data_IF_589536780635
#
_entry.id   IF_589536780635
#
_cell.length_a   1.000
_cell.length_b   1.000
_cell.length_c   1.000
_cell.angle_alpha   90.00
_cell.angle_beta   90.00
_cell.angle_gamma   90.00
#
_symmetry.space_group_name_H-M   'P 1'
#
loop_
_entity.id
_entity.type
_entity.pdbx_description
1 polymer ?
#
# COMPACT_ATOMS: atom_id res chain seq x y z
N UNK A 1 -26.83 22.01 24.72
CA UNK A 1 -26.01 22.78 24.00
C UNK A 1 -24.62 22.76 23.94
N UNK A 2 -23.71 22.64 25.30
CA UNK A 2 -22.14 22.79 25.57
C UNK A 2 -21.74 21.17 25.71
N UNK A 3 -22.30 20.11 25.53
CA UNK A 3 -22.35 18.98 25.36
C UNK A 3 -22.24 18.48 24.01
N UNK A 4 -22.86 18.97 22.94
CA UNK A 4 -22.91 18.63 21.65
C UNK A 4 -21.86 19.53 20.72
N UNK A 5 -21.65 20.43 20.93
CA UNK A 5 -20.53 21.31 20.41
C UNK A 5 -18.79 20.34 21.07
N UNK A 6 -18.48 19.52 21.90
CA UNK A 6 -17.84 18.91 22.14
C UNK A 6 -17.51 17.32 21.12
N UNK A 7 -18.71 16.94 21.52
CA UNK A 7 -18.72 15.90 20.16
C UNK A 7 -18.64 15.58 18.86
N UNK A 8 -18.90 16.66 18.50
CA UNK A 8 -18.94 17.14 17.07
C UNK A 8 -17.41 17.69 17.13
N UNK A 9 -16.92 18.08 18.09
CA UNK A 9 -15.39 18.42 17.64
C UNK A 9 -15.18 17.20 17.77
N UNK A 10 -14.67 16.20 18.48
CA UNK A 10 -14.13 14.97 18.52
C UNK A 10 -14.08 14.60 17.05
N UNK A 11 -15.41 14.04 16.72
CA UNK A 11 -15.85 13.62 15.46
C UNK A 11 -15.07 14.12 14.18
N UNK A 12 -15.37 15.71 13.90
CA UNK A 12 -14.47 16.35 12.73
C UNK A 12 -12.85 16.39 13.45
N UNK A 13 -12.37 15.80 13.96
CA UNK A 13 -10.85 15.77 14.22
C UNK A 13 -10.68 14.23 14.17
N UNK A 14 -11.37 13.43 14.43
CA UNK A 14 -11.52 11.98 13.93
C UNK A 14 -11.49 11.75 12.47
N UNK A 15 -12.52 11.84 11.65
CA UNK A 15 -12.93 12.34 10.20
C UNK A 15 -11.35 13.05 9.59
N UNK A 16 -11.06 14.65 10.52
CA UNK A 16 -9.55 14.72 9.67
C UNK A 16 -8.30 13.92 9.86
N UNK A 17 -8.29 13.12 11.03
CA UNK A 17 -7.49 12.25 11.19
C UNK A 17 -7.51 10.84 9.91
N UNK A 18 -8.59 10.57 9.69
CA UNK A 18 -8.84 9.40 8.98
C UNK A 18 -8.19 9.79 7.37
N UNK A 19 -9.11 10.91 7.43
CA UNK A 19 -8.75 11.60 5.86
C UNK A 19 -7.29 12.09 5.61
N UNK A 20 -6.85 12.77 6.05
CA UNK A 20 -5.12 12.79 6.47
C UNK A 20 -4.01 11.70 6.45
N UNK A 21 -4.83 10.78 6.89
CA UNK A 21 -4.16 8.94 6.81
C UNK A 21 -4.50 8.27 5.73
N UNK A 22 -5.36 9.14 5.02
CA UNK A 22 -5.98 8.42 3.42
C UNK A 22 -5.30 8.91 2.21
N UNK A 23 -4.58 10.18 2.43
CA UNK A 23 -4.47 11.10 1.49
C UNK A 23 -3.53 9.92 -0.04
N UNK A 24 -3.95 9.70 -0.69
CA UNK A 24 -2.80 8.91 -1.61
C UNK A 24 -1.79 9.71 -1.76
N UNK A 25 -0.02 9.42 -1.48
CA UNK A 25 1.38 9.99 -2.60
C UNK A 25 0.81 9.28 -3.80
N UNK A 26 0.34 8.73 -4.22
CA UNK A 26 0.15 7.91 -5.74
C UNK A 26 -0.61 6.84 -5.77
N UNK A 27 -1.76 6.63 -6.84
CA UNK A 27 -2.71 6.00 -6.63
C UNK A 27 -2.87 5.25 -8.29
N UNK A 28 -3.35 4.07 -8.70
CA UNK A 28 -3.32 3.01 -9.67
C UNK A 28 -4.37 2.45 -9.41
N UNK A 29 -5.45 2.16 -10.59
CA UNK A 29 -6.70 1.49 -10.96
C UNK A 29 -6.28 -0.05 -11.62
N UNK A 30 -6.41 -0.52 -11.39
CA UNK A 30 -6.56 -2.07 -12.39
C UNK A 30 -7.22 -3.09 -12.28
N UNK A 31 -7.43 -3.88 -13.03
CA UNK A 31 -8.44 -5.43 -12.47
C UNK A 31 -9.83 -4.65 -11.93
N UNK A 32 -10.32 -3.66 -11.91
CA UNK A 32 -11.91 -3.02 -10.43
C UNK A 32 -10.98 -2.96 -9.18
N UNK A 33 -9.85 -2.72 -9.23
CA UNK A 33 -9.12 -2.94 -7.91
C UNK A 33 -8.28 -1.35 -7.72
N UNK A 34 -8.33 -0.31 -6.99
CA UNK A 34 -7.97 1.15 -6.27
C UNK A 34 -6.84 0.16 -5.87
N UNK A 35 -5.61 0.92 -5.79
CA UNK A 35 -4.09 0.83 -5.38
C UNK A 35 -3.88 2.21 -4.92
N UNK A 36 -3.48 2.05 -3.70
CA UNK A 36 -2.99 4.12 -2.96
C UNK A 36 -2.13 3.74 -1.96
N UNK A 37 -0.78 4.24 -2.55
CA UNK A 37 0.08 4.40 -1.51
C UNK A 37 0.24 5.42 -0.67
N UNK A 38 -0.09 5.07 0.69
CA UNK A 38 -0.45 6.19 1.51
C UNK A 38 1.23 7.07 2.47
N UNK A 39 2.18 6.08 2.43
CA UNK A 39 3.26 6.15 3.03
C UNK A 39 4.37 5.17 2.62
N UNK A 40 5.61 6.49 2.64
CA UNK A 40 6.82 5.67 2.34
C UNK A 40 8.19 6.00 2.91
N UNK A 41 8.43 5.08 4.14
CA UNK A 41 9.48 5.52 5.17
C UNK A 41 10.58 4.91 5.44
N UNK A 42 11.66 5.60 4.96
CA UNK A 42 12.46 4.89 5.45
C UNK A 42 13.25 4.82 6.51
N UNK A 43 14.14 3.81 7.22
CA UNK A 43 15.09 3.23 8.60
C UNK A 43 16.84 3.93 8.40
N UNK A 44 17.08 5.11 8.71
CA UNK A 44 19.10 4.61 8.61
C UNK A 44 19.40 3.69 8.97
N UNK A 45 19.30 3.77 10.36
CA UNK A 45 20.22 2.78 11.45
C UNK A 45 19.48 1.04 11.03
N UNK A 46 18.25 0.73 10.72
CA UNK A 46 18.25 -0.49 9.54
C UNK A 46 18.40 -0.83 8.49
N UNK A 47 18.87 0.16 8.19
CA UNK A 47 19.13 -0.11 6.40
C UNK A 47 17.84 -0.55 5.92
N UNK A 48 16.13 -0.04 6.14
CA UNK A 48 15.41 -0.53 5.86
C UNK A 48 13.85 0.36 5.02
N UNK A 49 13.45 -0.09 4.34
CA UNK A 49 12.24 0.77 3.66
C UNK A 49 11.12 -0.12 3.62
N UNK A 50 9.77 0.80 4.39
CA UNK A 50 8.44 0.37 4.22
C UNK A 50 7.72 0.99 3.37
N UNK A 51 7.01 0.64 2.69
CA UNK A 51 5.71 1.23 1.84
C UNK A 51 4.44 0.33 2.45
N UNK A 52 3.50 1.78 2.76
CA UNK A 52 2.90 1.68 3.39
C UNK A 52 1.67 1.85 2.09
N UNK A 53 0.02 0.96 1.74
CA UNK A 53 -0.58 1.00 0.90
C UNK A 53 -1.76 0.94 0.87
N UNK A 54 -3.13 0.92 0.44
CA UNK A 54 -4.35 0.79 0.76
C UNK A 54 -4.82 -0.13 -0.46
N UNK A 55 -5.44 -1.14 -0.16
CA UNK A 55 -6.36 -1.78 -1.62
C UNK A 55 -7.83 -2.32 -1.81
N UNK A 56 -8.37 -1.67 -2.51
CA UNK A 56 -9.59 -1.48 -2.59
C UNK A 56 -10.42 -2.23 -3.61
N UNK A 57 -11.31 -3.28 -3.22
CA UNK A 57 -11.96 -3.72 -4.47
C UNK A 57 -13.43 -2.59 -4.54
N UNK A 58 -13.59 -2.63 -5.91
CA UNK A 58 -14.15 -1.88 -6.39
C UNK A 58 -15.85 -2.74 -7.31
N UNK A 59 -16.00 -3.59 -7.90
CA UNK A 59 -16.54 -4.61 -8.53
C UNK A 59 -17.56 -5.61 -7.65
N UNK A 60 -16.65 -6.31 -6.48
CA UNK A 60 -16.83 -7.92 -5.89
C UNK A 60 -16.25 -8.04 -4.71
N UNK A 61 -16.44 -8.72 -4.01
CA UNK A 61 -15.29 -9.75 -2.65
C UNK A 61 -14.86 -10.25 -3.57
N UNK A 62 -13.34 -10.39 -3.19
CA UNK A 62 -12.22 -11.13 -4.21
C UNK A 62 -10.90 -11.49 -3.37
N UNK A 63 -10.40 -12.27 -3.11
CA UNK A 63 -9.45 -13.17 -2.85
C UNK A 63 -8.37 -12.16 -4.05
N UNK A 64 -6.99 -11.22 -3.06
CA UNK A 64 -5.74 -10.76 -3.87
C UNK A 64 -4.79 -11.83 -3.70
N UNK A 65 -4.39 -12.13 -4.62
CA UNK A 65 -2.72 -12.78 -4.58
C UNK A 65 -1.83 -11.77 -4.82
N UNK A 66 -0.56 -11.20 -3.91
CA UNK A 66 0.72 -10.61 -4.69
C UNK A 66 2.14 -10.90 -4.25
N UNK A 67 2.19 -11.08 -5.45
CA UNK A 67 3.76 -11.28 -5.71
C UNK A 67 4.96 -10.87 -6.45
N UNK A 68 6.25 -11.48 -6.72
CA UNK A 68 7.25 -10.86 -7.07
C UNK A 68 7.59 -9.03 -6.60
N UNK A 69 7.45 -8.46 -5.57
CA UNK A 69 7.43 -7.35 -4.71
C UNK A 69 8.40 -6.94 -4.56
N UNK A 70 8.96 -6.06 -5.17
CA UNK A 70 9.93 -5.23 -5.51
C UNK A 70 10.50 -3.83 -5.55
N UNK A 71 11.36 -3.17 -4.78
CA UNK A 71 11.69 -2.06 -5.17
C UNK A 71 12.99 -1.77 -5.60
N UNK A 72 13.03 0.00 -6.98
CA UNK A 72 14.57 -0.23 -7.59
C UNK A 72 15.06 1.00 -7.41
N UNK A 73 15.83 1.71 -6.98
CA UNK A 73 16.58 2.42 -6.23
C UNK A 73 16.58 3.35 -7.61
N UNK A 74 17.01 4.74 -7.01
CA UNK A 74 18.03 5.64 -8.43
C UNK A 74 19.01 4.65 -9.25
N UNK A 75 20.11 4.07 -8.54
CA UNK A 75 21.28 3.84 -9.26
C UNK A 75 21.24 2.36 -9.73
N UNK A 76 19.54 2.36 -10.03
CA UNK A 76 18.87 0.37 -10.40
C UNK A 76 19.11 -0.75 -9.60
N UNK A 77 19.56 -0.37 -8.47
CA UNK A 77 19.82 -1.73 -7.38
C UNK A 77 18.47 -1.86 -7.26
N UNK A 78 17.73 -3.18 -7.41
CA UNK A 78 16.75 -4.26 -6.71
C UNK A 78 16.49 -4.91 -5.49
N UNK A 79 15.44 -4.42 -4.62
CA UNK A 79 15.53 -5.41 -3.25
C UNK A 79 14.06 -5.42 -3.17
N UNK A 80 14.15 -6.55 -2.66
CA UNK A 80 13.06 -7.78 -3.01
C UNK A 80 12.29 -7.27 -1.26
N UNK A 81 10.93 -7.61 -1.18
CA UNK A 81 10.08 -7.83 -0.08
C UNK A 81 10.78 -8.65 1.01
N UNK A 82 11.19 -8.39 1.97
CA UNK A 82 10.88 -9.13 3.35
C UNK A 82 9.71 -9.69 3.91
N UNK A 83 9.47 -10.61 3.33
CA UNK A 83 7.75 -11.09 3.63
C UNK A 83 7.97 -11.41 5.38
N UNK A 84 9.00 -11.47 6.03
CA UNK A 84 8.54 -12.32 7.40
C UNK A 84 8.52 -11.12 8.08
N UNK A 85 8.93 -9.47 7.62
CA UNK A 85 8.39 -8.54 8.31
C UNK A 85 7.41 -7.63 7.73
N UNK A 86 6.53 -7.90 6.78
CA UNK A 86 5.91 -7.77 5.67
C UNK A 86 4.07 -7.98 6.16
N UNK A 87 3.13 -7.53 5.49
CA UNK A 87 1.79 -7.96 5.65
C UNK A 87 1.36 -9.06 4.54
N UNK A 88 0.59 -10.17 5.18
CA UNK A 88 0.25 -11.15 4.22
C UNK A 88 0.01 -10.59 2.72
N UNK A 89 0.60 -11.06 1.65
CA UNK A 89 -0.02 -10.87 0.30
C UNK A 89 -0.91 -11.38 -0.14
N UNK A 90 -1.39 -12.34 0.68
CA UNK A 90 -2.76 -12.80 0.38
C UNK A 90 -4.25 -12.30 1.16
N UNK A 91 -4.17 -10.98 0.76
CA UNK A 91 -5.63 -10.57 1.54
C UNK A 91 -7.21 -10.77 0.96
N UNK A 92 -7.98 -10.88 1.32
CA UNK A 92 -9.14 -11.03 1.58
C UNK A 92 -9.94 -9.63 1.36
N UNK A 93 -10.51 -9.33 -0.04
CA UNK A 93 -11.05 -7.72 -0.12
C UNK A 93 -12.52 -7.90 0.06
N UNK A 94 -13.05 -7.60 0.85
CA UNK A 94 -14.91 -6.79 0.63
C UNK A 94 -14.85 -5.68 -0.16
N UNK A 95 -16.30 -6.21 -1.00
CA UNK A 95 -16.48 -4.66 -2.08
C UNK A 95 -16.69 -3.41 -0.76
N UNK A 96 -15.55 -2.43 -1.66
CA UNK A 96 -15.13 -0.80 -1.05
C UNK A 96 -14.81 -0.49 -0.13
N UNK A 97 -14.55 -2.24 0.67
CA UNK A 97 -13.66 -2.01 1.93
C UNK A 97 -12.12 -1.54 1.70
N UNK A 98 -11.52 -0.52 2.25
CA UNK A 98 -10.36 -0.49 2.00
C UNK A 98 -9.09 -1.44 3.20
N UNK A 99 -8.31 -2.21 2.36
CA UNK A 99 -7.43 -3.05 3.28
C UNK A 99 -6.18 -2.17 3.08
N UNK A 100 -5.06 -2.11 4.16
CA UNK A 100 -4.43 -2.09 4.61
C UNK A 100 -2.79 -2.83 4.40
N UNK A 101 -1.93 -2.72 3.69
CA UNK A 101 -0.84 -3.48 3.57
C UNK A 101 0.47 -2.85 3.56
N UNK A 102 1.42 -3.25 4.08
CA UNK A 102 2.72 -2.54 4.56
C UNK A 102 3.81 -3.81 4.10
N UNK A 103 4.63 -3.16 2.85
CA UNK A 103 5.83 -3.85 2.70
C UNK A 103 6.61 -3.58 3.17
N UNK A 104 8.02 -4.15 3.69
CA UNK A 104 9.38 -3.92 4.06
C UNK A 104 10.46 -4.42 2.95
N UNK A 105 11.20 -3.77 2.88
CA UNK A 105 12.63 -4.16 2.25
C UNK A 105 13.97 -3.75 2.77
N UNK A 106 15.00 -4.39 3.20
CA UNK A 106 16.05 -4.50 3.76
C UNK A 106 17.88 -4.76 3.08
N UNK A 107 18.39 -4.70 3.34
CA UNK A 107 19.74 -4.29 2.96
C UNK A 107 20.01 -3.06 1.76
N UNK A 108 19.24 -1.73 2.55
CA UNK A 108 19.32 -0.82 1.16
C UNK A 108 20.76 -0.02 1.17
N UNK A 109 21.55 -0.28 -0.04
CA UNK A 109 22.72 0.12 0.30
C UNK A 109 22.80 1.87 0.27
N UNK A 110 21.94 2.60 -0.40
CA UNK A 110 22.27 3.96 0.02
C UNK A 110 21.05 4.27 0.49
N UNK A 111 21.20 5.62 0.81
CA UNK A 111 20.13 6.54 1.83
C UNK A 111 19.52 7.37 0.57
N UNK A 112 18.84 6.96 -0.22
CA UNK A 112 18.66 7.79 -1.48
C UNK A 112 16.77 8.04 -0.86
N UNK A 113 16.81 9.90 -1.56
CA UNK A 113 15.67 10.44 -1.18
C UNK A 113 14.68 9.64 -1.84
N UNK A 114 14.82 9.18 -2.93
CA UNK A 114 13.68 8.72 -3.87
C UNK A 114 13.51 6.84 -4.29
N UNK A 115 12.83 6.22 -4.36
CA UNK A 115 12.12 5.13 -4.71
C UNK A 115 12.29 5.36 -6.50
N UNK A 116 12.79 4.91 -7.62
CA UNK A 116 12.41 5.22 -8.71
C UNK A 116 11.10 4.05 -9.03
N UNK A 117 11.15 3.11 -8.64
CA UNK A 117 10.09 1.97 -8.81
C UNK A 117 9.77 1.05 -7.77
N UNK A 118 8.61 0.81 -7.53
CA UNK A 118 7.56 0.15 -6.94
C UNK A 118 6.78 -0.88 -7.71
N UNK A 119 7.13 -2.11 -7.79
CA UNK A 119 6.35 -2.96 -8.78
C UNK A 119 6.04 -4.44 -7.88
N UNK A 120 5.03 -5.02 -8.31
CA UNK A 120 4.31 -6.13 -7.76
C UNK A 120 3.52 -6.69 -8.65
N UNK A 121 3.45 -8.16 -8.79
CA UNK A 121 1.65 -8.57 -9.40
C UNK A 121 0.65 -9.06 -8.86
N UNK A 122 -0.22 -9.12 -9.79
CA UNK A 122 -1.34 -9.51 -8.60
C UNK A 122 -2.11 -10.55 -9.35
N UNK A 123 -2.99 -11.91 -8.71
CA UNK A 123 -3.60 -12.60 -9.20
C UNK A 123 -5.28 -12.07 -8.25
N UNK A 124 -6.27 -11.60 -8.96
CA UNK A 124 -7.49 -11.36 -8.51
C UNK A 124 -8.37 -12.80 -8.62
N UNK A 125 -9.35 -13.53 -7.78
CA UNK A 125 -10.17 -14.44 -7.61
C UNK A 125 -11.43 -14.06 -6.97
N UNK A 126 -12.53 -13.52 -8.08
CA UNK A 126 -13.51 -13.51 -7.06
C UNK A 126 -14.21 -14.51 -6.41
N UNK A 127 -15.11 -14.12 -5.15
CA UNK A 127 -15.31 -15.44 -4.02
C UNK A 127 -16.51 -15.79 -4.90
N UNK A 128 -17.70 -15.34 -5.95
CA UNK A 128 -18.25 -16.49 -6.65
C UNK A 128 -17.37 -17.24 -7.53
N UNK A 129 -16.53 -16.83 -8.40
CA UNK A 129 -15.58 -18.09 -8.51
C UNK A 129 -14.30 -18.05 -8.45
N UNK A 130 -13.79 -19.04 -7.80
CA UNK A 130 -12.36 -19.29 -7.42
C UNK A 130 -11.42 -20.04 -8.95
N UNK A 131 -12.14 -20.31 -10.06
CA UNK A 131 -11.42 -20.69 -11.09
C UNK A 131 -10.92 -19.52 -12.17
N UNK A 132 -12.31 -18.16 -11.97
CA UNK A 132 -11.94 -17.24 -12.38
C UNK A 132 -10.82 -16.55 -11.84
N UNK A 133 -9.94 -15.98 -12.83
CA UNK A 133 -8.25 -15.52 -12.44
C UNK A 133 -7.94 -13.98 -13.03
N UNK A 134 -7.42 -13.37 -12.74
CA UNK A 134 -7.10 -12.09 -13.56
C UNK A 134 -5.70 -11.55 -13.09
N UNK A 135 -4.92 -11.65 -13.89
CA UNK A 135 -3.26 -11.32 -13.64
C UNK A 135 -2.99 -9.83 -14.08
N UNK A 136 -2.23 -8.67 -13.24
CA UNK A 136 -2.51 -7.72 -13.40
C UNK A 136 -0.46 -7.54 -13.12
N UNK A 137 0.43 -6.92 -13.80
CA UNK A 137 1.28 -6.09 -13.11
C UNK A 137 0.96 -4.62 -12.61
N UNK A 138 1.25 -3.82 -11.54
CA UNK A 138 1.63 -2.51 -10.80
C UNK A 138 2.81 -2.17 -11.03
N UNK A 139 2.82 -1.12 -11.30
CA UNK A 139 3.98 -0.21 -11.27
C UNK A 139 3.84 1.24 -10.40
N UNK A 140 4.40 1.67 -9.99
CA UNK A 140 4.49 3.10 -8.84
C UNK A 140 5.79 3.83 -9.37
N UNK A 141 6.17 5.29 -9.67
CA UNK A 141 7.02 5.37 -9.73
C UNK A 141 7.35 6.50 -9.05
N UNK A 142 8.46 7.07 -9.06
CA UNK A 142 9.39 8.26 -9.29
C UNK A 142 8.02 9.18 -7.36
N UNK A 143 9.07 8.19 -5.66
CA UNK A 143 8.13 8.38 -5.05
C UNK A 143 9.57 8.79 -3.97
N UNK A 144 9.35 9.99 -3.20
CA UNK A 144 9.92 9.96 -2.13
C UNK A 144 9.91 9.19 -1.36
N UNK A 145 10.95 8.98 -0.24
CA UNK A 145 11.02 8.50 0.82
C UNK A 145 11.35 9.50 2.34
N UNK A 146 10.67 9.19 3.05
CA UNK A 146 10.38 9.89 4.39
C UNK A 146 11.25 9.17 4.98
N UNK A 147 12.58 9.47 5.50
CA UNK A 147 13.99 8.92 6.29
C UNK A 147 13.63 9.67 7.97
N UNK A 148 13.48 8.47 8.69
CA UNK A 148 13.85 8.21 10.43
C UNK A 148 14.97 8.30 10.83
#
# INVERSE_FOLDING_TARGET
MKTENKILSSENDYLKKVLSVNTPLLQSEKENTLYQITKVTGNKAGKSIEITFLITAKDENKKLTIEDISIIDMEGNEYKADLYKSSRPFPELSLNTSHKLTFSFKDIKSQTLFIKIFRFKTTAQPERNTFEKTKSNLEFKDFKISWN
#
